data_IF_503891308064
#
_entry.id   IF_503891308064
#
_cell.length_a   1.000
_cell.length_b   1.000
_cell.length_c   1.000
_cell.angle_alpha   90.00
_cell.angle_beta   90.00
_cell.angle_gamma   90.00
#
_symmetry.space_group_name_H-M   'P 1'
#
loop_
_entity.id
_entity.type
_entity.pdbx_description
1 polymer ?
#
# COMPACT_ATOMS: atom_id res chain seq x y z
N UNK A 1 5.76 -4.51 -13.42
CA UNK A 1 5.00 -4.34 -11.91
C UNK A 1 3.88 -5.37 -11.75
N UNK A 2 3.44 -5.84 -13.11
CA UNK A 2 2.46 -7.04 -13.18
C UNK A 2 2.49 -8.57 -12.62
N UNK A 3 4.37 -8.55 -12.69
CA UNK A 3 4.45 -9.94 -12.40
C UNK A 3 4.39 -10.28 -11.34
N UNK A 4 4.33 -8.90 -9.72
CA UNK A 4 4.31 -9.16 -8.79
C UNK A 4 2.75 -8.54 -7.99
N UNK A 5 2.16 -7.76 -8.64
CA UNK A 5 0.71 -7.19 -8.33
C UNK A 5 -0.18 -7.64 -8.84
N UNK A 6 -0.27 -8.25 -10.15
CA UNK A 6 -1.07 -8.97 -11.54
C UNK A 6 -1.46 -8.00 -12.28
N UNK A 7 -2.06 -8.08 -13.15
CA UNK A 7 -2.21 -7.50 -14.27
C UNK A 7 -3.30 -6.29 -13.60
N UNK A 8 -4.35 -6.18 -12.87
CA UNK A 8 -4.84 -5.16 -12.72
C UNK A 8 -5.24 -5.28 -10.81
N UNK A 9 -5.71 -4.03 -10.80
CA UNK A 9 -5.57 -3.88 -9.32
C UNK A 9 -7.44 -3.11 -9.01
N UNK A 10 -7.82 -3.37 -7.78
CA UNK A 10 -9.14 -2.66 -7.98
C UNK A 10 -9.02 -0.91 -7.49
N UNK A 11 -9.74 -0.08 -7.96
CA UNK A 11 -9.60 1.17 -7.43
C UNK A 11 -11.29 1.45 -6.84
N UNK A 12 -11.63 2.37 -6.58
CA UNK A 12 -12.98 3.06 -6.42
C UNK A 12 -13.77 2.54 -7.31
N UNK A 13 -13.82 3.00 -8.33
CA UNK A 13 -14.64 2.69 -9.62
C UNK A 13 -14.66 1.27 -10.44
N UNK A 14 -13.57 0.27 -9.70
CA UNK A 14 -13.80 -0.59 -10.40
C UNK A 14 -12.06 -1.17 -10.94
N UNK A 15 -11.97 -2.14 -11.64
CA UNK A 15 -10.94 -2.97 -12.09
C UNK A 15 -9.77 -1.79 -12.70
N UNK A 16 -8.91 -1.94 -12.32
CA UNK A 16 -7.42 -0.98 -12.89
C UNK A 16 -6.24 -1.29 -13.66
N UNK A 17 -5.86 -1.20 -14.73
CA UNK A 17 -4.58 -1.68 -15.21
C UNK A 17 -3.53 -1.43 -13.98
N UNK A 18 -2.74 -2.36 -13.62
CA UNK A 18 -1.36 -2.47 -12.96
C UNK A 18 -0.56 -1.18 -13.81
N UNK A 19 -0.45 -1.05 -14.86
CA UNK A 19 0.06 0.07 -15.90
C UNK A 19 0.28 1.62 -15.32
N UNK A 20 -0.77 1.86 -14.40
CA UNK A 20 -1.34 3.15 -14.33
C UNK A 20 -0.23 3.65 -12.83
N UNK A 21 0.78 2.49 -12.29
CA UNK A 21 1.57 3.03 -11.24
C UNK A 21 2.48 3.53 -12.07
N UNK A 22 3.14 3.77 -13.23
CA UNK A 22 3.99 4.26 -13.66
C UNK A 22 3.58 5.72 -13.12
N UNK A 23 2.57 6.27 -12.97
CA UNK A 23 2.61 7.54 -13.25
C UNK A 23 2.26 8.39 -11.23
N UNK A 24 2.94 7.50 -10.83
CA UNK A 24 3.00 7.72 -9.30
C UNK A 24 5.10 7.48 -9.01
N UNK A 25 5.68 8.66 -8.50
CA UNK A 25 7.08 8.53 -8.29
C UNK A 25 7.71 7.22 -7.54
N UNK A 26 6.92 7.15 -6.26
CA UNK A 26 6.59 5.61 -5.45
C UNK A 26 5.70 5.06 -5.63
N UNK A 27 5.65 3.88 -4.98
CA UNK A 27 5.05 2.26 -4.58
C UNK A 27 4.92 1.91 -3.95
N UNK A 28 4.07 2.12 -2.14
CA UNK A 28 4.14 1.74 -1.32
C UNK A 28 3.21 0.36 -1.20
N UNK A 29 3.51 -0.61 -0.86
CA UNK A 29 2.52 -1.66 -0.20
C UNK A 29 2.13 -1.56 1.09
N UNK A 30 1.04 -1.50 1.51
CA UNK A 30 0.18 -1.63 2.63
C UNK A 30 -0.49 -2.99 3.34
N UNK A 31 0.03 -3.47 3.83
CA UNK A 31 -0.33 -5.00 4.63
C UNK A 31 -1.02 -5.03 5.87
N UNK A 32 -2.55 -4.90 5.76
CA UNK A 32 -3.26 -4.45 6.93
C UNK A 32 -4.55 -5.17 6.71
N UNK A 33 -5.20 -5.10 7.95
CA UNK A 33 -6.27 -5.80 7.94
C UNK A 33 -7.99 -5.34 9.01
N UNK A 34 -8.52 -5.57 8.47
CA UNK A 34 -9.99 -4.82 9.29
C UNK A 34 -9.80 -5.13 10.84
N UNK A 35 -9.78 -6.71 11.31
CA UNK A 35 -9.67 -7.04 13.00
C UNK A 35 -8.53 -6.38 13.39
N UNK A 36 -7.10 -5.91 13.10
CA UNK A 36 -6.32 -5.11 13.20
C UNK A 36 -6.43 -4.25 14.62
N UNK A 37 -6.56 -4.09 15.66
CA UNK A 37 -6.71 -2.62 16.39
C UNK A 37 -5.46 -2.00 16.15
N UNK A 38 -4.18 -2.13 15.83
CA UNK A 38 -2.76 -0.88 15.56
C UNK A 38 -3.40 -0.63 14.57
N UNK A 39 -3.90 -1.37 13.45
CA UNK A 39 -4.27 -0.95 11.59
C UNK A 39 -5.53 -0.07 11.55
N UNK A 40 -6.52 -0.39 12.27
CA UNK A 40 -7.34 0.50 12.44
C UNK A 40 -7.19 2.14 12.98
N UNK A 41 -6.21 2.03 13.74
CA UNK A 41 -5.36 3.37 14.35
C UNK A 41 -4.64 3.85 13.11
N UNK A 42 -3.78 3.74 12.54
CA UNK A 42 -2.82 3.70 11.41
C UNK A 42 -3.37 4.08 10.16
N UNK A 43 -4.19 3.67 9.64
CA UNK A 43 -4.68 3.55 8.29
C UNK A 43 -5.14 5.35 8.07
N UNK A 44 -5.65 6.09 9.06
CA UNK A 44 -6.36 7.13 8.82
C UNK A 44 -5.14 8.36 9.25
N UNK A 45 -4.20 8.04 9.69
CA UNK A 45 -3.03 8.49 9.53
C UNK A 45 -2.20 8.23 8.29
N UNK A 46 -2.12 6.94 7.48
CA UNK A 46 -1.70 7.17 6.43
C UNK A 46 -2.89 7.82 5.44
N UNK A 47 -3.77 7.26 5.32
CA UNK A 47 -4.59 8.87 4.56
C UNK A 47 -4.70 10.10 4.36
N UNK A 48 -3.90 10.38 5.75
CA UNK A 48 -3.92 11.99 5.80
C UNK A 48 -2.68 12.08 4.98
N UNK A 49 -1.68 11.18 5.46
CA UNK A 49 -0.15 11.81 4.59
C UNK A 49 -0.80 11.76 3.23
N UNK A 50 -1.03 10.17 2.35
CA UNK A 50 -1.50 10.11 1.58
C UNK A 50 -1.99 11.52 0.94
N UNK A 51 -3.01 12.01 1.27
CA UNK A 51 -3.89 13.21 0.71
C UNK A 51 -2.53 14.37 0.78
N UNK A 52 -2.02 14.71 1.80
CA UNK A 52 -1.10 15.80 1.96
C UNK A 52 0.02 15.62 0.40
N UNK A 53 0.51 14.61 0.34
CA UNK A 53 1.92 14.16 -0.41
C UNK A 53 1.40 14.17 -1.79
N UNK A 54 0.17 13.89 -2.16
CA UNK A 54 -0.55 13.50 -3.58
C UNK A 54 -1.06 15.25 -3.64
N UNK A 55 -1.59 16.31 -2.87
CA UNK A 55 -1.92 17.42 -3.09
C UNK A 55 -1.59 18.23 -4.74
N UNK A 56 -0.57 18.06 -5.08
CA UNK A 56 -0.36 19.13 -6.46
C UNK A 56 -0.16 17.93 -7.51
N UNK A 57 0.76 17.20 -6.91
CA UNK A 57 0.95 15.49 -8.50
C UNK A 57 0.54 14.50 -7.51
N UNK A 58 0.93 13.37 -8.07
CA UNK A 58 0.84 12.19 -7.56
C UNK A 58 2.45 11.53 -7.51
N UNK A 59 2.59 12.10 -6.29
CA UNK A 59 3.51 11.08 -5.87
C UNK A 59 3.89 10.10 -4.80
N UNK A 60 2.98 9.03 -4.66
CA UNK A 60 2.91 8.09 -3.83
C UNK A 60 1.36 7.45 -4.41
N UNK A 61 1.95 6.15 -4.66
CA UNK A 61 0.72 5.16 -4.77
C UNK A 61 0.41 4.14 -3.83
N UNK A 62 -0.44 4.11 -2.80
CA UNK A 62 -0.45 3.25 -1.88
C UNK A 62 -1.31 1.77 -2.67
N UNK A 63 -0.83 -0.18 -2.30
CA UNK A 63 -1.40 -0.61 -2.74
C UNK A 63 -1.75 -1.48 -1.69
N UNK A 64 -3.15 -1.60 -1.03
CA UNK A 64 -3.71 -2.64 0.25
C UNK A 64 -3.31 -4.33 -0.47
N UNK A 65 -2.63 -4.41 0.53
CA UNK A 65 -2.68 -6.18 0.81
C UNK A 65 -3.15 -6.34 1.67
N UNK A 66 -4.55 -7.20 1.60
CA UNK A 66 -5.78 -7.04 2.54
C UNK A 66 -5.46 -8.96 3.10
N UNK A 67 -5.39 -8.82 4.49
CA UNK A 67 -5.25 -10.12 5.39
C UNK A 67 -6.58 -9.94 5.85
N UNK A 68 -8.00 -9.64 5.63
CA UNK A 68 -8.70 -9.63 5.98
C UNK A 68 -9.31 -11.23 5.42
N UNK A 69 -9.98 -12.00 6.31
CA UNK A 69 -10.67 -13.44 5.64
C UNK A 69 -11.99 -13.69 5.34
N UNK A 70 -12.84 -12.43 4.96
CA UNK A 70 -14.13 -12.22 3.87
C UNK A 70 -14.52 -11.03 3.50
N UNK A 71 -14.91 -11.10 1.98
CA UNK A 71 -14.85 -10.23 1.20
C UNK A 71 -15.87 -8.48 2.03
N UNK A 72 -16.47 -8.88 2.84
CA UNK A 72 -17.70 -8.23 3.74
C UNK A 72 -15.98 -7.34 4.40
N UNK A 73 -15.36 -7.57 5.64
CA UNK A 73 -14.00 -7.00 5.80
C UNK A 73 -13.50 -6.42 5.24
N UNK A 74 -13.06 -7.25 4.58
CA UNK A 74 -12.29 -6.34 3.06
C UNK A 74 -12.96 -4.80 2.82
N UNK A 75 -14.29 -5.03 2.11
CA UNK A 75 -15.22 -3.89 1.72
C UNK A 75 -15.20 -2.75 2.24
N UNK A 76 -15.88 -3.21 3.84
CA UNK A 76 -15.97 -2.04 4.82
C UNK A 76 -14.54 -1.41 5.17
N UNK A 77 -13.43 -1.97 4.92
CA UNK A 77 -12.19 -1.46 5.84
C UNK A 77 -11.57 -0.80 4.79
N UNK A 78 -11.71 -1.43 3.14
CA UNK A 78 -11.04 -0.33 2.53
C UNK A 78 -11.76 0.81 1.42
N UNK A 79 -13.20 0.90 1.84
CA UNK A 79 -13.84 1.97 1.28
C UNK A 79 -13.64 2.97 2.02
N UNK A 80 -12.78 3.11 3.34
CA UNK A 80 -12.44 4.84 4.17
C UNK A 80 -11.03 5.15 3.06
N UNK A 81 -10.03 3.97 2.99
CA UNK A 81 -8.91 3.65 2.19
C UNK A 81 -8.92 4.72 0.65
N UNK A 82 -8.17 5.98 0.38
CA UNK A 82 -8.07 6.82 -0.79
C UNK A 82 -6.98 6.29 -1.71
N UNK A 83 -6.30 4.94 -2.13
CA UNK A 83 -5.85 4.01 -2.59
C UNK A 83 -6.03 3.15 -3.15
N UNK A 84 -5.23 1.92 -3.50
CA UNK A 84 -5.50 1.14 -4.52
C UNK A 84 -5.54 -0.37 -3.78
N UNK A 85 -6.08 -1.05 -4.44
CA UNK A 85 -5.95 -2.52 -3.62
C UNK A 85 -5.52 -4.00 -4.38
N UNK A 86 -4.84 -4.77 -4.09
CA UNK A 86 -4.96 -5.94 -4.24
C UNK A 86 -6.65 -6.42 -4.43
N UNK A 87 -6.80 -7.06 -5.77
CA UNK A 87 -8.23 -7.40 -5.25
C UNK A 87 -8.39 -8.75 -4.22
N UNK A 88 -9.30 -8.58 -3.38
CA UNK A 88 -9.82 -9.76 -2.41
C UNK A 88 -9.50 -10.79 -2.85
N UNK A 89 -9.78 -11.54 -3.97
CA UNK A 89 -10.15 -13.12 -4.54
C UNK A 89 -8.47 -13.30 -5.14
N UNK A 90 -7.56 -12.44 -5.66
CA UNK A 90 -6.22 -12.57 -6.20
C UNK A 90 -5.38 -13.41 -4.64
N UNK A 91 -5.72 -14.40 -4.04
CA UNK A 91 -5.06 -14.84 -2.94
C UNK A 91 -3.77 -15.04 -2.97
N UNK A 92 -3.63 -16.09 -4.70
CA UNK A 92 -2.07 -16.40 -4.52
C UNK A 92 -1.22 -15.54 -4.83
N UNK A 93 -1.42 -13.63 -5.27
CA UNK A 93 -0.91 -12.70 -5.51
C UNK A 93 -0.69 -12.31 -3.93
N UNK A 94 -1.65 -12.18 -3.34
CA UNK A 94 -1.70 -11.82 -1.56
C UNK A 94 -0.68 -12.99 -0.59
N UNK A 95 -0.87 -14.15 -1.17
CA UNK A 95 -0.13 -15.14 -0.23
C UNK A 95 1.21 -14.83 -0.54
N UNK A 96 1.86 -14.91 -2.03
CA UNK A 96 3.17 -14.91 -2.20
C UNK A 96 3.63 -13.52 -1.64
N UNK A 97 3.10 -12.14 -1.82
CA UNK A 97 3.57 -11.04 -1.11
C UNK A 97 3.46 -10.93 0.29
N UNK A 98 2.77 -11.66 0.86
CA UNK A 98 3.29 -11.92 2.38
C UNK A 98 4.00 -12.67 2.66
N UNK A 99 4.14 -13.74 1.89
CA UNK A 99 5.38 -14.64 2.30
C UNK A 99 7.17 -14.49 1.48
N UNK A 100 6.87 -13.77 0.39
CA UNK A 100 8.26 -13.23 -0.26
C UNK A 100 8.51 -12.07 0.10
N UNK A 101 8.18 -11.48 0.99
CA UNK A 101 8.17 -9.81 1.67
C UNK A 101 8.55 -10.20 3.12
N UNK A 102 8.32 -11.36 3.72
CA UNK A 102 8.23 -12.15 5.22
C UNK A 102 7.76 -10.97 6.04
N UNK A 103 6.39 -10.42 5.75
CA UNK A 103 5.58 -9.64 6.33
C UNK A 103 4.46 -11.20 7.16
N UNK A 104 5.12 -10.85 8.58
CA UNK A 104 4.55 -11.85 9.54
C UNK A 104 3.76 -10.81 10.75
N UNK A 105 3.55 -9.67 10.59
CA UNK A 105 2.57 -8.71 11.11
C UNK A 105 1.97 -7.43 10.53
N UNK A 106 0.78 -7.23 11.18
CA UNK A 106 0.20 -5.98 10.38
C UNK A 106 0.21 -5.22 11.49
N UNK A 107 -0.20 -3.37 11.32
CA UNK A 107 0.18 -2.69 10.05
C UNK A 107 1.53 -2.85 9.51
N UNK A 108 2.23 -3.37 8.17
CA UNK A 108 3.08 -2.80 7.83
C UNK A 108 3.31 -2.29 6.45
N UNK A 109 4.35 -1.15 6.13
CA UNK A 109 4.16 -0.59 5.18
C UNK A 109 5.39 -0.78 4.57
N UNK A 110 5.61 -1.37 3.25
CA UNK A 110 6.75 -1.31 2.86
C UNK A 110 7.39 -0.24 1.17
N UNK A 111 8.40 0.14 0.78
CA UNK A 111 8.77 1.11 -0.01
C UNK A 111 9.15 -0.05 -1.09
N UNK A 112 8.57 -0.03 -2.39
CA UNK A 112 9.05 -0.86 -3.22
C UNK A 112 9.75 -0.16 -4.89
N UNK A 113 10.94 -0.33 -5.06
CA UNK A 113 11.10 0.33 -6.54
C UNK A 113 10.54 -0.30 -7.47
N UNK A 114 10.34 0.67 -9.00
CA UNK A 114 9.88 -0.02 -10.19
C UNK A 114 9.82 -1.73 -10.57
N UNK A 115 11.16 -1.62 -10.42
CA UNK A 115 11.03 -3.73 -10.50
C UNK A 115 10.72 -4.03 -9.45
N UNK A 116 10.03 -3.92 -7.94
CA UNK A 116 9.16 -4.21 -7.10
C UNK A 116 10.41 -4.64 -5.89
N UNK A 117 11.67 -4.81 -5.85
CA UNK A 117 12.78 -4.82 -5.20
C UNK A 117 11.95 -4.24 -4.02
N UNK A 118 12.56 -4.26 -2.68
CA UNK A 118 12.41 -3.96 -0.75
C UNK A 118 13.44 -2.55 -1.37
N UNK A 119 12.98 -1.27 -1.22
CA UNK A 119 13.97 -0.35 -0.70
C UNK A 119 14.24 0.02 0.73
N UNK A 120 12.73 0.04 1.48
CA UNK A 120 12.83 0.35 2.59
C UNK A 120 11.56 -0.39 3.37
N UNK A 121 11.64 -0.99 4.79
CA UNK A 121 10.54 -1.64 5.51
C UNK A 121 10.07 -1.06 6.64
N UNK A 122 10.98 0.54 6.71
CA UNK A 122 10.48 1.40 8.22
C UNK A 122 9.50 1.70 7.95
N UNK A 123 8.52 2.26 7.35
CA UNK A 123 7.83 3.83 6.23
C UNK A 123 6.51 3.54 6.90
N UNK A 124 6.04 2.47 7.51
CA UNK A 124 4.65 2.87 8.36
C UNK A 124 5.61 3.86 10.10
N UNK A 125 6.68 3.33 10.40
CA UNK A 125 7.03 4.07 11.59
C UNK A 125 7.50 5.70 11.26
N UNK A 126 8.36 5.81 10.28
CA UNK A 126 8.80 7.03 9.82
C UNK A 126 7.22 7.96 9.59
N UNK A 127 6.24 7.32 8.51
CA UNK A 127 5.04 8.13 8.27
C UNK A 127 4.21 8.56 9.68
N UNK A 128 4.32 7.38 10.80
CA UNK A 128 3.95 8.03 12.03
C UNK A 128 4.79 9.00 12.92
N UNK A 129 5.99 8.93 12.51
CA UNK A 129 6.51 9.49 13.20
C UNK A 129 7.21 11.43 12.77
N UNK A 130 7.34 11.30 11.62
CA UNK A 130 7.71 12.53 10.17
C UNK A 130 6.77 12.76 9.28
N UNK A 131 5.70 12.17 8.82
CA UNK A 131 4.26 12.34 8.24
C UNK A 131 5.37 12.80 6.82
N UNK A 132 4.81 13.45 6.73
CA UNK A 132 5.25 14.28 4.94
C UNK A 132 6.76 13.92 4.57
N UNK A 133 7.47 14.58 6.12
CA UNK A 133 9.05 14.33 5.87
C UNK A 133 9.97 13.20 5.55
N UNK A 134 8.61 12.34 6.07
CA UNK A 134 9.76 10.33 5.17
C UNK A 134 9.70 10.21 4.06
N UNK A 135 9.14 11.11 2.60
CA UNK A 135 9.39 11.17 1.62
C UNK A 135 11.15 11.83 1.36
N UNK A 136 11.81 12.72 1.77
CA UNK A 136 13.21 13.28 1.68
C UNK A 136 13.70 12.08 1.86
N UNK A 137 13.28 11.14 3.17
CA UNK A 137 14.67 10.12 2.87
C UNK A 137 14.40 8.95 1.88
N UNK A 138 13.17 9.04 1.64
CA UNK A 138 12.74 8.00 0.75
C UNK A 138 13.21 7.88 -0.64
N UNK A 139 13.07 9.70 -1.11
CA UNK A 139 13.71 10.13 -2.65
C UNK A 139 14.72 9.62 -2.74
N UNK A 140 15.52 10.01 -1.77
CA UNK A 140 17.19 9.48 -1.77
C UNK A 140 17.76 8.05 -1.47
N UNK A 141 16.68 6.90 -0.99
CA UNK A 141 16.72 5.87 -1.04
C UNK A 141 16.30 5.47 -2.40
N UNK A 142 15.62 5.69 -3.32
CA UNK A 142 15.38 5.38 -4.91
C UNK A 142 16.17 5.69 -5.78
N UNK A 143 17.17 6.00 -5.30
CA UNK A 143 18.29 7.07 -6.29
C UNK A 143 19.70 6.48 -5.93
#
# INVERSE_FOLDING_TARGET
MERILGDSLLGKQGSISTSVLSQADMILLYFSASWCPPCRQFTPVLANFYNQVNASRKQVEIIYVSWDQTIQQFTQYYDHMPWLAIPFDSTIIKDRLYESLAVNSVPTLILIDRTGRVVNRECRKEVAQNGVKALDAWRKALH
#
